data_IF_713475490636
#
_entry.id   IF_713475490636
#
_cell.length_a   1.000
_cell.length_b   1.000
_cell.length_c   1.000
_cell.angle_alpha   90.00
_cell.angle_beta   90.00
_cell.angle_gamma   90.00
#
_symmetry.space_group_name_H-M   'P 1'
#
loop_
_entity.id
_entity.type
_entity.pdbx_description
1 polymer ?
#
# COMPACT_ATOMS: atom_id res chain seq x y z
N UNK A 1 -12.30 13.04 15.59
CA UNK A 1 -10.72 13.36 14.84
C UNK A 1 -10.29 11.91 14.19
N UNK A 2 -9.61 12.05 12.97
CA UNK A 2 -9.70 10.99 12.48
C UNK A 2 -7.54 10.90 12.88
N UNK A 3 -7.87 9.91 13.50
CA UNK A 3 -5.96 9.37 13.57
C UNK A 3 -5.59 8.78 12.30
N UNK A 4 -4.60 8.80 11.83
CA UNK A 4 -3.49 7.85 11.19
C UNK A 4 -2.49 7.54 11.72
N UNK A 5 -2.26 6.12 12.45
CA UNK A 5 -1.20 5.87 12.04
C UNK A 5 0.20 4.69 11.77
N UNK A 6 0.95 5.57 11.16
CA UNK A 6 2.05 4.81 10.06
C UNK A 6 3.30 4.05 11.32
N UNK A 7 3.06 2.46 10.96
CA UNK A 7 3.86 1.67 11.92
C UNK A 7 4.93 1.36 11.19
N UNK A 8 6.07 1.98 12.10
CA UNK A 8 7.24 0.99 11.67
C UNK A 8 7.45 -0.46 11.08
N UNK A 9 6.85 -0.89 9.71
CA UNK A 9 7.52 -2.26 9.45
C UNK A 9 8.65 -2.80 9.04
N UNK A 10 9.74 -1.86 9.27
CA UNK A 10 11.11 -2.08 8.42
C UNK A 10 11.26 -1.92 7.09
N UNK A 11 10.44 -3.35 6.46
CA UNK A 11 10.04 -3.18 5.42
C UNK A 11 8.48 -3.39 5.24
N UNK A 12 8.03 -2.81 4.05
CA UNK A 12 6.34 -2.74 3.95
C UNK A 12 5.71 -1.48 4.24
N UNK A 13 4.13 -2.14 4.28
CA UNK A 13 2.98 -1.45 4.71
C UNK A 13 2.29 -1.85 5.91
N UNK A 14 1.98 -0.92 7.36
CA UNK A 14 1.49 -0.79 8.32
C UNK A 14 0.75 -0.09 8.63
N UNK A 15 -0.49 0.74 8.21
CA UNK A 15 -1.23 1.80 8.70
C UNK A 15 -2.71 1.60 9.59
N UNK A 16 -2.91 2.08 10.47
CA UNK A 16 -4.28 2.01 11.39
C UNK A 16 -5.10 3.49 11.21
N UNK A 17 -5.99 3.26 11.07
CA UNK A 17 -6.78 4.66 10.49
C UNK A 17 -7.74 4.00 11.64
N UNK A 18 -7.77 5.22 12.59
CA UNK A 18 -8.00 5.31 14.23
C UNK A 18 -9.40 6.43 13.84
N UNK A 19 -10.61 5.79 13.59
CA UNK A 19 -11.82 7.30 13.80
C UNK A 19 -12.23 6.76 14.81
N UNK A 20 -12.77 7.60 15.57
CA UNK A 20 -14.13 7.42 16.90
C UNK A 20 -14.47 6.29 17.31
N UNK A 21 -15.21 5.96 16.23
CA UNK A 21 -16.44 4.88 16.05
C UNK A 21 -15.86 3.68 15.34
N UNK A 22 -14.84 3.86 14.43
CA UNK A 22 -13.98 2.56 13.97
C UNK A 22 -12.76 2.63 13.33
N UNK A 23 -12.29 1.17 13.25
CA UNK A 23 -10.75 1.41 12.85
C UNK A 23 -10.78 0.14 11.82
N UNK A 24 -10.07 1.13 10.83
CA UNK A 24 -9.26 0.02 9.74
C UNK A 24 -8.02 0.50 10.10
N UNK A 25 -7.68 -1.32 9.25
CA UNK A 25 -6.20 -1.52 9.40
C UNK A 25 -5.80 -1.51 7.50
N UNK A 26 -4.75 -1.36 7.44
CA UNK A 26 -4.50 -1.55 5.96
C UNK A 26 -2.87 -2.01 6.06
N UNK A 27 -2.73 -3.44 5.65
CA UNK A 27 -1.33 -4.27 5.55
C UNK A 27 -0.77 -4.38 6.99
N UNK A 28 -0.23 -5.23 7.16
CA UNK A 28 -0.03 -5.89 8.56
C UNK A 28 1.46 -6.04 8.42
N UNK A 29 2.67 -5.48 7.78
CA UNK A 29 4.03 -5.51 7.69
C UNK A 29 4.82 -6.91 7.33
N UNK A 30 5.89 -7.49 7.24
CA UNK A 30 6.47 -8.62 7.28
C UNK A 30 6.29 -9.84 8.59
N UNK A 31 6.15 -10.70 7.35
CA UNK A 31 6.28 -12.37 8.50
C UNK A 31 7.31 -12.07 9.85
N UNK A 32 8.57 -11.76 9.13
CA UNK A 32 9.62 -11.68 9.63
C UNK A 32 10.07 -11.41 11.37
N UNK A 33 10.70 -11.98 12.08
CA UNK A 33 9.96 -12.18 13.39
C UNK A 33 10.20 -10.90 14.25
N UNK A 34 11.69 -9.86 13.87
CA UNK A 34 11.75 -8.63 14.89
C UNK A 34 10.40 -7.59 14.41
N UNK A 35 10.28 -7.48 12.86
CA UNK A 35 9.39 -6.47 12.28
C UNK A 35 7.83 -7.20 12.80
N UNK A 36 7.82 -8.07 12.53
CA UNK A 36 6.07 -8.91 13.03
C UNK A 36 6.20 -8.14 14.38
N UNK A 37 6.87 -8.88 15.68
CA UNK A 37 6.86 -8.61 16.76
C UNK A 37 6.66 -6.94 17.08
N UNK A 38 7.56 -6.07 16.33
CA UNK A 38 7.22 -4.91 16.49
C UNK A 38 6.21 -3.91 15.87
N UNK A 39 5.44 -4.29 14.90
CA UNK A 39 4.32 -4.10 14.26
C UNK A 39 3.17 -4.11 15.28
N UNK A 40 3.09 -5.70 15.93
CA UNK A 40 1.55 -6.18 16.78
C UNK A 40 2.10 -5.75 17.75
N UNK A 41 3.05 -5.10 18.54
CA UNK A 41 2.98 -4.49 20.15
C UNK A 41 2.71 -3.36 20.06
N UNK A 42 3.06 -2.31 18.63
CA UNK A 42 2.32 -1.32 18.24
C UNK A 42 0.86 -1.07 18.07
N UNK A 43 0.24 -2.03 17.23
CA UNK A 43 -0.90 -2.72 16.92
C UNK A 43 -1.82 -2.77 18.18
N UNK A 44 -1.35 -3.68 19.28
CA UNK A 44 -1.76 -3.30 20.59
C UNK A 44 -1.82 -2.48 21.25
N UNK A 45 -0.59 -1.88 21.37
CA UNK A 45 -0.40 -0.56 22.07
C UNK A 45 -1.35 0.59 21.96
N UNK A 46 -1.90 0.83 20.55
CA UNK A 46 -2.67 1.95 20.23
C UNK A 46 -4.27 1.21 20.21
N UNK A 47 -4.71 -0.32 20.24
CA UNK A 47 -5.92 -0.44 20.08
C UNK A 47 -6.48 -0.96 21.84
N UNK A 48 -5.19 -1.68 22.10
CA UNK A 48 -5.17 -2.19 23.77
C UNK A 48 -5.95 -3.81 23.62
N UNK A 49 -5.84 -4.51 24.17
CA UNK A 49 -6.14 -5.71 24.48
C UNK A 49 -7.80 -6.13 24.02
N UNK A 50 -7.98 -7.47 23.49
CA UNK A 50 -10.14 -7.56 22.89
C UNK A 50 -10.15 -6.39 21.98
N UNK A 51 -9.71 -5.32 21.59
CA UNK A 51 -10.29 -4.32 20.69
C UNK A 51 -10.83 -5.04 19.34
N UNK A 52 -11.54 -4.26 18.40
CA UNK A 52 -11.93 -4.92 17.09
C UNK A 52 -11.29 -3.78 16.48
N UNK A 53 -11.13 -4.58 15.26
CA UNK A 53 -10.92 -4.04 13.85
C UNK A 53 -11.72 -4.07 13.00
N UNK A 54 -12.60 -2.96 12.60
CA UNK A 54 -13.74 -3.29 11.66
C UNK A 54 -13.59 -4.05 10.30
N UNK A 55 -13.11 -3.72 9.65
CA UNK A 55 -11.86 -3.89 8.23
C UNK A 55 -10.33 -3.55 8.61
N UNK A 56 -10.47 -4.78 8.07
CA UNK A 56 -8.39 -5.39 7.64
C UNK A 56 -8.28 -5.29 5.95
N UNK A 57 -7.38 -4.85 5.47
CA UNK A 57 -7.14 -4.76 4.26
C UNK A 57 -5.69 -5.06 3.69
N UNK A 58 -6.13 -6.27 2.97
CA UNK A 58 -4.44 -6.75 2.37
C UNK A 58 -4.65 -5.87 1.12
N UNK A 59 -3.67 -5.38 0.63
CA UNK A 59 -3.64 -4.36 -0.50
C UNK A 59 -3.38 -5.81 -1.46
N UNK A 60 -2.20 -6.40 -1.52
CA UNK A 60 -2.19 -7.59 -2.02
C UNK A 60 -1.00 -8.96 -1.05
N UNK A 61 -0.42 -9.68 -1.95
CA UNK A 61 0.02 -11.08 -1.23
C UNK A 61 1.78 -10.61 -1.05
N UNK A 62 2.36 -9.65 -1.18
CA UNK A 62 3.66 -10.07 -0.85
C UNK A 62 4.01 -9.87 0.79
N UNK A 63 4.79 -10.24 0.98
CA UNK A 63 5.07 -10.69 2.35
C UNK A 63 5.17 -9.51 3.24
N UNK A 64 6.20 -8.38 2.56
CA UNK A 64 6.03 -7.05 3.72
C UNK A 64 4.04 -6.17 3.74
N UNK A 65 3.41 -6.74 2.97
CA UNK A 65 2.54 -6.48 3.15
C UNK A 65 1.29 -7.47 4.10
N UNK A 66 0.90 -8.38 3.48
CA UNK A 66 0.47 -9.35 4.18
C UNK A 66 0.69 -10.44 5.47
N UNK A 67 2.29 -10.39 5.71
CA UNK A 67 2.72 -11.36 6.12
C UNK A 67 2.45 -11.27 8.21
N UNK A 68 2.07 -10.00 8.36
CA UNK A 68 1.93 -9.78 9.75
C UNK A 68 0.65 -10.31 10.24
N UNK A 69 -0.73 -10.63 9.66
CA UNK A 69 -1.57 -10.64 9.73
C UNK A 69 -2.06 -11.92 10.04
N UNK A 70 -1.18 -13.53 9.81
CA UNK A 70 -1.53 -14.27 10.50
C UNK A 70 -1.45 -14.76 11.67
N UNK A 71 -0.39 -13.96 12.03
CA UNK A 71 0.01 -13.66 13.79
C UNK A 71 -0.81 -12.86 14.68
N UNK A 72 -1.53 -11.71 13.63
CA UNK A 72 -2.72 -10.67 14.47
C UNK A 72 -3.64 -11.36 15.04
N UNK A 73 -4.20 -12.31 14.00
CA UNK A 73 -5.44 -13.11 14.16
C UNK A 73 -4.79 -14.45 15.44
N UNK A 74 -3.85 -14.25 15.72
CA UNK A 74 -3.41 -15.37 16.91
C UNK A 74 -2.90 -14.47 18.68
N UNK A 75 -3.30 -12.91 18.25
CA UNK A 75 -3.56 -11.88 19.72
C UNK A 75 -4.91 -11.78 19.56
N UNK A 76 -5.20 -11.43 21.01
CA UNK A 76 -6.64 -10.51 21.49
C UNK A 76 -7.44 -9.98 20.65
N UNK A 77 -7.00 -9.10 19.62
CA UNK A 77 -7.57 -8.23 19.07
C UNK A 77 -8.48 -9.46 17.59
N UNK A 78 -9.61 -8.53 17.57
CA UNK A 78 -10.69 -9.36 16.87
C UNK A 78 -10.65 -8.68 15.52
N UNK A 79 -10.96 -8.77 14.24
CA UNK A 79 -11.23 -8.85 13.03
C UNK A 79 -12.71 -9.10 12.59
N UNK A 80 -13.33 -7.73 12.19
CA UNK A 80 -14.81 -7.94 11.89
C UNK A 80 -14.91 -8.12 10.08
N UNK A 81 -14.26 -7.71 9.62
CA UNK A 81 -14.35 -8.13 7.87
C UNK A 81 -12.34 -7.50 7.71
N UNK A 82 -12.21 -8.84 6.84
CA UNK A 82 -11.16 -8.60 5.98
C UNK A 82 -11.42 -8.76 4.56
N UNK A 83 -10.72 -7.41 3.65
CA UNK A 83 -10.60 -6.98 2.39
C UNK A 83 -9.93 -7.82 1.93
N UNK A 84 -9.66 -8.96 0.88
CA UNK A 84 -8.38 -9.52 0.15
C UNK A 84 -9.19 -10.30 -0.91
N UNK A 85 -8.24 -9.78 -2.30
CA UNK A 85 -8.65 -10.36 -3.10
C UNK A 85 -7.36 -11.64 -3.49
N UNK A 86 -7.50 -12.26 -2.78
CA UNK A 86 -7.10 -13.66 -2.21
C UNK A 86 -7.13 -14.65 -4.02
N UNK A 87 -5.81 -15.36 -4.58
CA UNK A 87 -5.68 -15.65 -5.45
C UNK A 87 -6.46 -17.00 -5.59
N UNK A 88 -7.21 -17.15 -4.75
CA UNK A 88 -7.90 -18.47 -4.45
C UNK A 88 -9.90 -18.02 -5.02
N UNK A 89 -10.01 -16.51 -4.95
CA UNK A 89 -11.43 -15.65 -4.71
C UNK A 89 -11.25 -15.13 -6.03
N UNK A 90 -10.12 -14.71 -6.79
CA UNK A 90 -9.89 -14.11 -8.14
C UNK A 90 -10.46 -14.90 -9.44
N UNK A 91 -11.36 -16.06 -9.39
CA UNK A 91 -11.63 -16.87 -9.91
C UNK A 91 -13.16 -16.35 -9.93
N UNK A 92 -14.41 -16.61 -8.97
CA UNK A 92 -15.32 -15.69 -8.49
C UNK A 92 -15.63 -14.35 -8.91
N UNK A 93 -14.42 -13.46 -8.81
CA UNK A 93 -14.12 -12.52 -8.63
C UNK A 93 -14.32 -12.11 -10.26
N UNK A 94 -13.59 -12.52 -11.12
CA UNK A 94 -13.46 -12.76 -12.57
C UNK A 94 -14.97 -13.15 -13.45
N UNK A 95 -15.18 -14.52 -12.56
CA UNK A 95 -16.69 -15.03 -13.04
C UNK A 95 -17.81 -14.01 -12.77
N UNK A 96 -18.17 -13.35 -11.74
CA UNK A 96 -18.76 -12.28 -11.47
C UNK A 96 -18.69 -10.82 -12.51
N UNK A 97 -18.04 -10.47 -13.33
CA UNK A 97 -17.72 -9.90 -13.73
C UNK A 97 -18.02 -10.46 -15.59
N UNK A 98 -17.58 -11.64 -15.64
CA UNK A 98 -18.43 -12.55 -16.75
C UNK A 98 -18.65 -13.80 -16.72
N UNK A 99 -20.22 -14.16 -16.54
CA UNK A 99 -20.87 -15.36 -16.07
C UNK A 99 -20.50 -16.41 -16.68
N UNK A 100 -20.36 -17.06 -15.95
CA UNK A 100 -20.55 -18.80 -15.77
C UNK A 100 -19.39 -19.76 -15.08
N UNK A 101 -19.71 -20.47 -14.80
CA UNK A 101 -19.89 -21.49 -12.91
C UNK A 101 -18.57 -22.61 -13.13
N UNK A 102 -17.74 -22.54 -11.94
CA UNK A 102 -17.66 -24.16 -11.85
C UNK A 102 -16.32 -24.27 -11.24
N UNK A 103 -16.48 -25.08 -9.70
CA UNK A 103 -16.19 -25.36 -8.50
C UNK A 103 -13.91 -25.24 -8.32
N UNK A 104 -13.41 -25.33 -7.06
CA UNK A 104 -12.72 -26.29 -6.56
C UNK A 104 -12.72 -26.51 -5.11
N UNK A 105 -12.35 -27.38 -4.09
CA UNK A 105 -12.44 -27.74 -2.93
C UNK A 105 -11.64 -26.87 -1.83
N UNK A 106 -10.84 -26.35 -2.28
CA UNK A 106 -9.36 -25.45 -1.66
C UNK A 106 -10.31 -24.28 -0.85
N UNK A 107 -11.03 -23.94 -1.70
CA UNK A 107 -11.87 -22.40 -0.70
C UNK A 107 -12.22 -22.91 0.31
N UNK A 108 -12.80 -23.80 0.54
CA UNK A 108 -13.85 -23.82 1.42
C UNK A 108 -12.75 -24.78 3.22
N UNK A 109 -11.79 -24.58 3.01
CA UNK A 109 -10.82 -25.00 4.30
C UNK A 109 -10.32 -23.46 4.62
N UNK A 110 -9.72 -22.86 3.92
CA UNK A 110 -9.73 -21.38 4.25
C UNK A 110 -10.90 -20.02 4.76
N UNK A 111 -11.78 -20.24 3.65
CA UNK A 111 -13.14 -19.70 3.78
C UNK A 111 -13.68 -20.23 4.98
N UNK A 112 -13.56 -21.72 5.58
CA UNK A 112 -14.37 -22.16 6.77
C UNK A 112 -13.14 -21.73 8.15
N UNK A 113 -11.98 -21.43 7.86
CA UNK A 113 -10.96 -21.28 8.87
C UNK A 113 -11.41 -19.59 9.29
N UNK A 114 -11.66 -18.34 8.46
CA UNK A 114 -12.21 -17.83 8.65
C UNK A 114 -13.29 -17.74 9.29
N UNK A 115 -14.36 -18.08 8.70
CA UNK A 115 -16.00 -18.12 9.12
C UNK A 115 -15.96 -19.09 10.81
N UNK A 116 -14.94 -19.83 10.92
CA UNK A 116 -14.80 -20.82 11.83
C UNK A 116 -14.60 -19.56 13.23
N UNK A 117 -13.53 -18.48 12.77
CA UNK A 117 -13.38 -17.07 13.43
C UNK A 117 -14.46 -16.04 13.37
N UNK A 118 -15.39 -16.32 12.79
CA UNK A 118 -16.35 -15.42 12.49
C UNK A 118 -16.01 -14.00 11.76
N UNK A 119 -15.40 -14.23 10.85
CA UNK A 119 -14.63 -12.89 10.25
C UNK A 119 -15.33 -12.93 8.72
N UNK A 120 -15.83 -12.28 8.37
CA UNK A 120 -16.35 -11.93 7.33
C UNK A 120 -15.25 -11.68 6.31
N UNK A 121 -15.32 -11.98 5.16
CA UNK A 121 -13.69 -11.85 3.94
C UNK A 121 -15.25 -10.87 2.79
N UNK A 122 -14.34 -10.37 2.21
CA UNK A 122 -14.90 -9.54 1.10
C UNK A 122 -13.81 -9.12 -0.17
N UNK A 123 -13.95 -9.32 -0.87
CA UNK A 123 -13.46 -8.87 -2.36
C UNK A 123 -13.21 -7.59 -2.63
N UNK A 124 -12.52 -7.02 -3.36
CA UNK A 124 -12.46 -5.26 -3.65
C UNK A 124 -12.07 -4.97 -5.17
N UNK A 125 -12.70 -4.75 -6.22
CA UNK A 125 -11.72 -4.29 -7.31
C UNK A 125 -12.42 -2.68 -7.39
N UNK A 126 -11.57 -2.54 -8.74
CA UNK A 126 -12.23 -0.57 -9.00
C UNK A 126 -13.49 -0.87 -9.81
N UNK A 127 -14.34 -1.99 -10.44
CA UNK A 127 -15.50 -2.13 -11.04
C UNK A 127 -16.68 -2.34 -9.63
N UNK A 128 -16.00 -2.71 -8.71
CA UNK A 128 -16.89 -3.26 -7.14
C UNK A 128 -17.45 -1.68 -7.49
N UNK A 129 -18.95 -1.55 -6.49
CA UNK A 129 -19.59 -1.03 -5.44
C UNK A 129 -19.00 0.03 -4.72
N UNK A 130 -18.88 0.69 -4.15
CA UNK A 130 -18.15 1.15 -2.46
C UNK A 130 -18.50 0.77 -1.86
N UNK A 131 -17.88 0.50 -0.67
CA UNK A 131 -17.80 -0.26 0.68
C UNK A 131 -18.26 0.81 1.25
N UNK A 132 -19.40 0.53 2.44
CA UNK A 132 -19.63 1.66 3.44
C UNK A 132 -20.07 1.01 4.68
N UNK A 133 -19.01 1.34 5.39
CA UNK A 133 -18.99 1.20 6.81
C UNK A 133 -19.17 1.53 8.37
N UNK A 134 -20.01 1.58 8.44
CA UNK A 134 -19.65 2.76 9.57
C UNK A 134 -20.05 4.55 9.01
N UNK A 135 -20.49 4.62 8.32
CA UNK A 135 -21.02 5.79 7.28
C UNK A 135 -19.08 5.91 6.22
N UNK A 136 -18.56 5.35 6.83
CA UNK A 136 -16.87 5.40 5.86
C UNK A 136 -16.96 4.65 4.36
N UNK A 137 -17.02 5.55 3.41
CA UNK A 137 -16.92 4.90 2.37
C UNK A 137 -15.90 4.39 1.59
N UNK A 138 -15.40 3.33 1.43
CA UNK A 138 -14.44 2.85 0.57
C UNK A 138 -14.50 2.25 -0.60
N UNK A 139 -13.86 3.38 -1.45
CA UNK A 139 -13.86 3.35 -3.26
C UNK A 139 -12.27 2.51 -3.59
N UNK A 140 -12.56 1.39 -4.38
CA UNK A 140 -11.05 0.92 -4.68
C UNK A 140 -10.96 1.56 -5.90
N UNK A 141 -9.69 1.94 -6.41
CA UNK A 141 -9.59 2.35 -7.72
C UNK A 141 -8.72 1.72 -8.36
N UNK A 142 -8.07 0.31 -7.90
CA UNK A 142 -7.47 -0.74 -8.55
C UNK A 142 -7.27 -1.56 -7.44
N UNK A 143 -7.58 -2.69 -7.78
CA UNK A 143 -6.86 -3.35 -9.24
C UNK A 143 -8.21 -3.69 -9.99
N UNK A 144 -8.10 -3.89 -11.47
CA UNK A 144 -9.09 -4.39 -12.39
C UNK A 144 -9.05 -5.97 -12.50
N UNK A 145 -10.17 -6.46 -12.67
CA UNK A 145 -10.29 -7.68 -12.92
C UNK A 145 -9.49 -8.35 -13.45
N UNK A 146 -8.70 -7.68 -14.74
CA UNK A 146 -8.13 -7.78 -15.58
C UNK A 146 -6.49 -8.47 -15.17
N UNK A 147 -6.54 -6.94 -14.34
CA UNK A 147 -5.16 -7.45 -13.46
C UNK A 147 -5.15 -8.38 -12.45
N UNK A 148 -6.42 -8.91 -11.64
CA UNK A 148 -6.40 -9.85 -11.06
C UNK A 148 -6.08 -11.28 -12.10
N UNK A 149 -6.42 -11.52 -13.24
CA UNK A 149 -6.63 -12.26 -14.21
C UNK A 149 -5.20 -12.48 -14.42
N UNK A 150 -4.58 -11.85 -14.68
CA UNK A 150 -2.86 -11.43 -14.84
C UNK A 150 -2.46 -12.07 -13.90
N UNK A 151 -2.38 -11.94 -12.91
CA UNK A 151 -2.05 -12.51 -11.42
C UNK A 151 -2.57 -13.66 -11.12
N UNK A 152 -3.62 -14.43 -11.25
CA UNK A 152 -4.15 -15.86 -11.76
C UNK A 152 -3.32 -16.56 -12.44
N UNK A 153 -2.83 -16.28 -13.37
CA UNK A 153 -2.37 -16.89 -14.70
C UNK A 153 -0.82 -16.81 -14.57
N UNK A 154 0.21 -15.90 -14.14
CA UNK A 154 1.16 -16.12 -13.61
C UNK A 154 1.82 -17.12 -12.77
N UNK A 155 0.57 -17.00 -11.42
CA UNK A 155 0.58 -18.38 -10.47
C UNK A 155 0.51 -19.30 -11.35
N UNK A 156 -0.65 -19.35 -12.10
CA UNK A 156 -0.59 -21.02 -12.99
C UNK A 156 0.80 -21.17 -13.34
N UNK A 157 1.58 -20.66 -14.09
CA UNK A 157 2.72 -20.42 -14.87
C UNK A 157 4.03 -20.80 -14.32
N UNK A 158 3.97 -19.91 -12.90
CA UNK A 158 5.14 -20.25 -11.75
C UNK A 158 4.96 -21.77 -10.91
N UNK A 159 3.66 -21.98 -10.88
CA UNK A 159 3.33 -23.65 -10.30
C UNK A 159 3.76 -24.18 -11.31
N UNK A 160 3.68 -24.74 -12.55
CA UNK A 160 4.22 -25.31 -13.78
C UNK A 160 5.68 -25.20 -13.97
N UNK A 161 6.27 -24.16 -13.70
CA UNK A 161 7.74 -23.91 -14.10
C UNK A 161 8.19 -24.27 -12.76
N UNK A 162 8.00 -24.13 -11.61
CA UNK A 162 8.56 -25.23 -10.20
C UNK A 162 8.29 -26.54 -10.33
N UNK A 163 7.27 -27.12 -10.85
CA UNK A 163 7.36 -28.72 -10.86
C UNK A 163 8.25 -29.01 -11.93
N UNK A 164 8.32 -28.31 -13.08
CA UNK A 164 9.60 -28.33 -13.73
C UNK A 164 10.54 -28.29 -13.37
N UNK A 165 11.19 -27.16 -12.58
CA UNK A 165 12.37 -26.94 -12.07
C UNK A 165 12.72 -27.11 -10.76
N UNK A 166 13.16 -28.65 -10.26
CA UNK A 166 14.28 -29.02 -9.47
C UNK A 166 15.51 -28.71 -10.10
N UNK A 167 15.96 -27.33 -10.30
CA UNK A 167 17.47 -27.13 -10.73
C UNK A 167 17.24 -25.89 -11.30
N UNK A 168 18.21 -24.91 -10.74
CA UNK A 168 18.71 -24.00 -10.90
C UNK A 168 18.89 -22.80 -10.24
N UNK A 169 20.18 -22.67 -9.58
CA UNK A 169 20.30 -21.55 -8.85
C UNK A 169 20.15 -20.65 -9.28
N UNK A 170 19.92 -19.40 -8.73
CA UNK A 170 19.29 -17.88 -9.48
C UNK A 170 20.71 -17.24 -9.22
N UNK A 171 20.87 -16.15 -10.32
CA UNK A 171 21.88 -15.44 -10.49
C UNK A 171 21.91 -13.99 -9.65
N UNK A 172 22.52 -13.39 -8.59
CA UNK A 172 22.31 -12.40 -8.40
C UNK A 172 22.37 -11.21 -9.25
N UNK A 173 21.22 -10.39 -9.31
CA UNK A 173 21.37 -8.93 -9.70
C UNK A 173 22.19 -7.83 -8.89
N UNK A 174 23.50 -7.54 -10.34
CA UNK A 174 24.19 -6.55 -9.87
C UNK A 174 23.57 -5.34 -9.02
N UNK A 175 23.95 -5.33 -7.92
CA UNK A 175 23.65 -4.09 -7.24
C UNK A 175 23.75 -2.30 -7.81
N UNK A 176 22.29 -1.88 -8.40
CA UNK A 176 22.73 -0.48 -9.12
C UNK A 176 22.72 0.44 -8.34
N UNK A 177 23.43 1.15 -8.44
CA UNK A 177 23.54 2.23 -7.58
C UNK A 177 23.05 3.32 -7.88
N UNK A 178 21.86 3.96 -6.48
CA UNK A 178 21.11 4.59 -6.62
C UNK A 178 21.77 5.87 -7.01
N UNK A 179 20.71 6.70 -8.40
CA UNK A 179 20.95 8.28 -8.80
C UNK A 179 20.95 8.78 -7.61
N UNK A 180 21.74 10.13 -7.63
CA UNK A 180 21.64 11.02 -6.57
C UNK A 180 20.84 12.52 -6.22
N UNK A 181 20.42 12.70 -5.25
CA UNK A 181 19.41 13.92 -5.35
C UNK A 181 19.46 15.03 -6.08
N UNK A 182 20.86 15.54 -6.54
CA UNK A 182 20.84 16.98 -7.70
C UNK A 182 20.59 16.31 -8.88
N UNK A 183 21.61 14.72 -9.32
CA UNK A 183 21.46 14.63 -10.47
C UNK A 183 19.80 14.11 -10.89
N UNK A 184 19.22 13.58 -9.84
CA UNK A 184 17.80 12.98 -10.14
C UNK A 184 16.71 14.45 -10.36
N UNK A 185 17.03 15.96 -9.38
CA UNK A 185 16.76 16.99 -9.36
C UNK A 185 16.83 17.48 -11.32
N UNK A 186 18.19 17.43 -11.92
CA UNK A 186 18.46 17.71 -13.38
C UNK A 186 17.39 17.45 -13.75
N UNK A 187 17.77 15.44 -14.54
CA UNK A 187 16.92 15.04 -14.88
C UNK A 187 15.42 15.36 -15.17
N UNK A 188 15.16 15.70 -14.28
CA UNK A 188 13.46 16.52 -14.24
C UNK A 188 13.37 17.79 -14.85
N UNK A 189 14.31 18.95 -13.99
CA UNK A 189 14.47 19.99 -14.48
C UNK A 189 14.83 19.99 -16.71
N UNK A 190 15.70 19.08 -17.01
CA UNK A 190 16.24 18.69 -18.35
C UNK A 190 15.35 18.30 -18.89
N UNK A 191 13.86 17.66 -18.78
CA UNK A 191 12.78 16.83 -19.26
C UNK A 191 13.46 15.84 -20.00
N UNK A 192 14.79 15.31 -18.92
CA UNK A 192 15.07 13.98 -19.17
C UNK A 192 14.87 12.58 -17.89
N UNK A 193 13.37 12.76 -17.33
CA UNK A 193 12.99 12.03 -16.96
C UNK A 193 12.07 10.71 -17.57
N UNK A 194 13.06 9.49 -17.74
CA UNK A 194 11.69 8.47 -18.25
C UNK A 194 11.36 7.36 -17.34
N UNK A 195 10.07 7.62 -17.48
CA UNK A 195 9.36 6.92 -16.69
C UNK A 195 9.90 5.32 -17.02
N UNK A 196 10.18 3.97 -15.81
CA UNK A 196 10.54 2.79 -16.49
C UNK A 196 9.09 2.18 -15.42
N UNK A 197 8.19 1.48 -15.98
CA UNK A 197 7.04 1.05 -15.10
C UNK A 197 7.70 0.15 -14.71
N UNK A 198 7.45 -0.42 -13.31
CA UNK A 198 7.32 -1.49 -12.70
C UNK A 198 6.89 -2.85 -13.41
N UNK A 199 7.36 -4.35 -13.12
CA UNK A 199 7.16 -5.15 -13.95
C UNK A 199 6.09 -6.34 -13.08
N UNK A 200 6.24 -6.09 -11.68
CA UNK A 200 5.42 -7.12 -10.97
C UNK A 200 3.92 -6.91 -11.06
N UNK A 201 3.11 -8.34 -11.44
CA UNK A 201 2.09 -8.53 -11.31
C UNK A 201 1.54 -8.79 -10.30
N UNK A 202 2.35 -8.85 -9.48
CA UNK A 202 1.91 -9.03 -7.96
C UNK A 202 1.48 -7.87 -7.43
N UNK A 203 2.86 -6.54 -7.41
CA UNK A 203 2.08 -4.80 -7.31
C UNK A 203 0.99 -4.43 -8.31
N UNK A 204 0.75 -5.08 -9.57
CA UNK A 204 -0.22 -4.40 -10.47
C UNK A 204 -2.09 -5.41 -9.44
N UNK A 205 -1.59 -6.07 -8.42
CA UNK A 205 -3.04 -6.38 -8.25
C UNK A 205 -3.02 -5.73 -6.87
N UNK A 206 -2.66 -4.48 -6.54
CA UNK A 206 -2.95 -3.92 -4.91
C UNK A 206 -4.00 -3.12 -5.43
N UNK A 207 -4.71 -3.47 -4.30
CA UNK A 207 -5.76 -2.59 -3.47
C UNK A 207 -5.32 -1.27 -3.38
N UNK A 208 -5.65 -0.41 -4.41
CA UNK A 208 -5.30 1.31 -4.03
C UNK A 208 -6.92 1.61 -3.52
N UNK A 209 -7.20 2.32 -2.99
CA UNK A 209 -7.90 2.73 -2.32
C UNK A 209 -8.46 4.63 -1.94
N UNK A 210 -9.46 5.18 -2.39
CA UNK A 210 -10.04 5.94 -1.90
C UNK A 210 -10.57 5.96 -0.61
N UNK A 211 -10.27 6.36 1.00
CA UNK A 211 -11.13 6.33 1.81
C UNK A 211 -12.09 7.52 2.28
N UNK A 212 -12.99 7.97 2.36
CA UNK A 212 -13.95 9.35 2.48
C UNK A 212 -14.60 8.96 3.64
N UNK A 213 -14.64 9.84 4.64
CA UNK A 213 -15.66 10.28 5.54
C UNK A 213 -15.93 11.73 6.17
N UNK A 214 -16.77 11.95 6.03
CA UNK A 214 -17.46 13.80 6.28
C UNK A 214 -16.60 14.48 5.36
N UNK A 215 -15.67 15.60 6.09
CA UNK A 215 -15.00 16.21 4.81
C UNK A 215 -13.38 15.57 4.60
N UNK A 216 -13.01 15.04 5.44
CA UNK A 216 -11.86 14.02 5.05
C UNK A 216 -12.14 13.22 4.05
N UNK A 217 -10.82 13.01 3.03
CA UNK A 217 -10.66 12.35 2.03
C UNK A 217 -8.92 11.61 1.93
N UNK A 218 -8.37 10.16 1.86
CA UNK A 218 -7.48 10.03 2.23
C UNK A 218 -7.13 9.00 0.69
N UNK A 219 -6.03 8.81 0.03
CA UNK A 219 -5.84 7.40 -0.97
C UNK A 219 -5.24 6.91 -0.65
N UNK A 220 -4.75 5.68 -0.42
CA UNK A 220 -3.76 4.38 0.10
C UNK A 220 -3.41 3.44 -1.07
N UNK A 221 -2.33 3.56 -1.98
CA UNK A 221 -1.82 2.95 -2.93
C UNK A 221 -1.49 1.66 -2.85
N UNK A 222 -0.80 1.06 -2.07
CA UNK A 222 -0.21 0.03 -1.39
C UNK A 222 1.02 -0.04 -2.53
N UNK A 223 1.12 -0.73 -3.91
CA UNK A 223 2.06 -0.95 -4.48
C UNK A 223 1.59 -1.20 -5.97
N UNK A 224 0.45 -0.48 -6.07
CA UNK A 224 -0.41 -0.15 -7.37
C UNK A 224 0.75 0.42 -8.25
N UNK A 225 -0.05 0.43 -9.64
CA UNK A 225 1.33 0.57 -10.96
C UNK A 225 0.43 2.12 -11.45
N UNK A 226 1.44 2.82 -11.73
CA UNK A 226 1.59 4.56 -11.67
C UNK A 226 -0.16 4.53 -12.74
N UNK A 227 0.28 3.77 -14.07
CA UNK A 227 -1.18 3.87 -15.21
C UNK A 227 -2.45 3.39 -14.25
N UNK A 228 -2.32 2.45 -13.60
CA UNK A 228 -3.80 1.71 -12.95
C UNK A 228 -4.19 2.75 -12.37
N UNK A 229 -3.20 3.73 -11.27
CA UNK A 229 -3.85 4.42 -10.27
C UNK A 229 -4.33 5.80 -11.24
N UNK A 230 -3.87 6.38 -12.52
CA UNK A 230 -4.17 7.01 -13.04
C UNK A 230 -4.98 6.88 -14.03
N UNK A 231 -5.49 5.72 -14.34
CA UNK A 231 -6.96 5.12 -15.10
C UNK A 231 -8.07 5.42 -13.92
N UNK A 232 -8.09 4.59 -13.00
CA UNK A 232 -8.62 4.67 -11.92
C UNK A 232 -9.05 5.95 -10.99
N UNK A 233 -8.24 6.77 -11.23
CA UNK A 233 -8.76 8.42 -10.13
C UNK A 233 -9.63 8.70 -11.42
N UNK A 234 -9.16 8.84 -12.95
CA UNK A 234 -9.65 9.07 -13.94
C UNK A 234 -10.87 8.89 -14.07
N UNK A 235 -11.01 7.84 -14.27
CA UNK A 235 -12.61 6.76 -14.54
C UNK A 235 -13.62 7.11 -13.14
N UNK A 236 -13.14 7.23 -11.84
CA UNK A 236 -14.25 7.69 -10.74
C UNK A 236 -14.30 9.04 -10.50
N UNK A 237 -13.42 9.63 -11.24
CA UNK A 237 -13.70 11.01 -10.95
C UNK A 237 -12.70 11.35 -10.11
N UNK A 238 -11.67 11.52 -9.89
CA UNK A 238 -11.13 11.93 -8.45
C UNK A 238 -9.91 12.50 -9.14
N UNK A 239 -9.69 12.91 -10.55
CA UNK A 239 -8.77 13.57 -11.34
C UNK A 239 -8.52 14.68 -11.34
N UNK A 240 -9.20 15.57 -10.16
CA UNK A 240 -9.31 16.91 -9.79
C UNK A 240 -9.34 16.50 -8.22
N UNK A 241 -9.40 15.74 -7.68
CA UNK A 241 -10.20 15.57 -6.04
C UNK A 241 -9.01 15.88 -5.39
N UNK A 242 -9.25 17.04 -4.56
CA UNK A 242 -8.63 17.51 -3.64
C UNK A 242 -8.48 16.21 -2.21
N UNK A 243 -7.08 15.56 -1.75
CA UNK A 243 -6.73 14.74 -1.12
C UNK A 243 -6.47 15.45 0.23
N UNK A 244 -6.59 14.42 1.65
CA UNK A 244 -5.85 15.10 2.25
C UNK A 244 -4.48 14.60 2.53
N UNK A 245 -4.52 13.41 2.81
CA UNK A 245 -3.30 12.67 2.50
C UNK A 245 -3.36 11.24 1.38
N UNK A 246 -1.85 11.48 1.11
CA UNK A 246 -1.80 10.19 -0.01
C UNK A 246 -0.73 9.04 0.77
N UNK A 247 -0.89 8.02 0.66
CA UNK A 247 -0.06 6.64 0.69
C UNK A 247 0.94 6.94 -0.25
N UNK A 248 1.79 7.19 -0.98
CA UNK A 248 2.38 6.81 -2.21
C UNK A 248 2.75 5.40 -2.68
N UNK A 249 2.41 5.04 -4.17
CA UNK A 249 2.59 3.67 -4.25
C UNK A 249 4.08 3.04 -3.70
N UNK A 250 4.28 1.68 -3.33
CA UNK A 250 5.65 1.01 -3.52
C UNK A 250 6.41 1.58 -2.34
N UNK A 251 6.13 1.85 -1.36
CA UNK A 251 7.10 2.44 -0.81
C UNK A 251 7.84 3.64 -0.65
N UNK A 252 7.14 4.76 -2.47
CA UNK A 252 8.01 5.66 -2.93
C UNK A 252 8.70 5.22 -4.30
N UNK A 253 8.74 3.99 -4.72
CA UNK A 253 9.53 3.38 -5.79
C UNK A 253 9.46 4.09 -7.09
N UNK A 254 10.65 4.38 -7.99
CA UNK A 254 10.68 5.51 -8.93
C UNK A 254 9.86 4.46 -9.97
N UNK A 255 9.44 3.78 -9.80
CA UNK A 255 8.87 2.33 -10.89
C UNK A 255 7.33 2.71 -11.31
N UNK A 256 7.07 3.22 -9.85
CA UNK A 256 5.54 3.29 -9.39
C UNK A 256 4.47 4.70 -9.17
N UNK A 257 5.76 5.60 -9.15
CA UNK A 257 5.44 6.91 -8.93
C UNK A 257 6.03 7.93 -10.06
N UNK A 258 5.16 8.50 -11.38
CA UNK A 258 5.82 9.59 -12.42
C UNK A 258 5.23 11.00 -11.88
N UNK A 259 5.25 11.73 -12.49
CA UNK A 259 5.20 12.95 -12.73
C UNK A 259 3.70 13.35 -13.12
N UNK A 260 3.16 12.45 -13.94
CA UNK A 260 1.15 12.28 -14.28
C UNK A 260 0.70 11.91 -13.10
N UNK A 261 1.01 10.97 -12.12
CA UNK A 261 0.04 10.28 -11.56
C UNK A 261 0.50 11.45 -9.92
N UNK A 262 1.29 12.29 -9.90
CA UNK A 262 1.58 13.09 -8.69
C UNK A 262 0.73 14.16 -9.37
N UNK A 263 1.26 14.62 -10.58
CA UNK A 263 0.21 15.55 -10.89
C UNK A 263 -1.67 15.78 -10.74
N UNK A 264 -2.05 14.80 -10.54
CA UNK A 264 -3.22 14.51 -10.60
C UNK A 264 -3.94 14.40 -9.20
N UNK A 265 -2.92 14.54 -7.78
CA UNK A 265 -3.08 14.16 -6.72
C UNK A 265 -3.59 15.78 -6.25
N UNK A 266 -2.78 16.67 -6.89
CA UNK A 266 -2.94 18.11 -6.41
C UNK A 266 -2.07 18.58 -5.08
N UNK A 267 -2.31 19.19 -4.30
CA UNK A 267 -1.71 19.47 -3.17
C UNK A 267 -2.35 19.10 -1.97
N UNK A 268 -1.10 17.96 -1.25
CA UNK A 268 -1.64 17.00 -0.37
C UNK A 268 -0.82 16.54 0.39
N UNK A 269 -1.04 16.18 1.67
CA UNK A 269 0.27 15.46 2.83
C UNK A 269 0.31 14.00 1.63
N UNK A 270 1.87 13.84 1.99
CA UNK A 270 2.24 12.34 1.47
C UNK A 270 2.76 11.08 2.80
N UNK A 271 1.88 10.25 2.55
CA UNK A 271 2.98 8.71 3.56
C UNK A 271 4.17 8.04 2.63
N UNK A 272 5.11 7.85 2.98
CA UNK A 272 6.11 7.08 2.98
C UNK A 272 6.47 6.20 3.44
N UNK A 273 5.79 5.11 3.14
CA UNK A 273 6.41 3.70 4.42
C UNK A 273 7.98 3.62 3.76
N UNK A 274 8.80 3.71 4.14
CA UNK A 274 9.97 3.18 4.00
C UNK A 274 11.09 3.23 4.52
N UNK A 275 12.10 2.81 4.39
CA UNK A 275 13.45 3.09 5.37
C UNK A 275 14.72 3.08 4.90
N UNK A 276 14.64 2.94 3.77
CA UNK A 276 15.96 3.55 2.21
C UNK A 276 16.80 2.17 2.69
N UNK A 277 16.72 1.24 3.01
CA UNK A 277 17.74 -0.16 3.28
C UNK A 277 17.66 -0.81 2.60
N UNK A 278 16.44 -1.37 1.71
CA UNK A 278 16.22 -2.31 0.60
C UNK A 278 15.40 -1.61 -0.30
N UNK A 279 16.05 -1.16 -1.21
CA UNK A 279 16.11 -1.01 -2.62
C UNK A 279 15.67 0.59 -2.77
N UNK A 280 16.36 1.20 -1.87
CA UNK A 280 16.58 2.43 -1.45
C UNK A 280 15.04 3.65 -1.51
N UNK A 281 13.97 2.95 -1.32
CA UNK A 281 13.07 3.23 -0.86
C UNK A 281 13.34 4.57 -0.21
N UNK A 282 12.64 5.64 -0.21
CA UNK A 282 11.74 6.52 -1.38
C UNK A 282 12.74 6.69 -2.12
N UNK A 283 12.86 6.57 -3.83
CA UNK A 283 13.62 6.79 -4.73
C UNK A 283 14.65 8.28 -4.40
N UNK A 284 15.44 9.03 -5.05
CA UNK A 284 15.77 10.32 -5.20
C UNK A 284 14.89 10.21 -6.13
N UNK A 285 14.66 9.62 -7.22
CA UNK A 285 13.56 10.04 -8.64
C UNK A 285 12.28 10.55 -7.91
N UNK A 286 11.66 9.50 -6.97
CA UNK A 286 10.55 9.87 -6.67
C UNK A 286 10.11 11.09 -5.70
N UNK A 287 11.51 11.53 -4.88
CA UNK A 287 11.60 12.76 -4.22
C UNK A 287 11.84 13.74 -5.10
N UNK A 288 12.36 13.76 -6.11
CA UNK A 288 12.56 15.29 -6.57
C UNK A 288 11.43 15.30 -7.79
N UNK A 289 10.85 13.96 -8.58
CA UNK A 289 9.30 14.25 -8.83
C UNK A 289 8.08 14.48 -7.88
N UNK A 290 7.90 14.48 -6.59
CA UNK A 290 7.57 15.34 -5.49
C UNK A 290 7.59 16.86 -6.09
N UNK A 291 9.01 17.24 -5.36
CA UNK A 291 9.64 18.37 -5.11
C UNK A 291 9.68 19.14 -6.00
N UNK A 292 9.45 18.56 -7.46
CA UNK A 292 9.58 19.23 -8.81
C UNK A 292 7.88 20.20 -8.78
N UNK A 293 7.29 19.57 -8.16
CA UNK A 293 5.36 20.10 -8.48
C UNK A 293 4.80 20.99 -6.67
N UNK A 294 5.60 20.75 -5.86
CA UNK A 294 5.75 21.35 -4.53
C UNK A 294 7.31 21.83 -3.91
N UNK A 295 7.26 22.70 -3.95
CA UNK A 295 8.49 22.82 -3.17
C UNK A 295 8.72 22.84 -2.09
N UNK A 296 7.47 22.82 -1.34
CA UNK A 296 7.18 22.62 0.47
C UNK A 296 6.41 21.69 1.10
N UNK A 297 6.46 20.13 -0.21
CA UNK A 297 5.71 19.14 0.15
C UNK A 297 5.69 19.01 2.11
N UNK A 298 4.44 18.31 2.58
CA UNK A 298 4.41 17.84 3.73
C UNK A 298 4.93 16.52 4.09
N UNK A 299 5.53 15.51 4.15
CA UNK A 299 5.80 14.61 3.86
C UNK A 299 6.02 13.34 5.30
N UNK A 300 5.22 12.35 5.41
CA UNK A 300 5.07 11.81 7.27
C UNK A 300 5.56 10.33 6.52
N UNK A 301 6.69 10.13 7.13
CA UNK A 301 7.66 9.02 7.26
C UNK A 301 7.44 7.55 8.43
N UNK A 302 7.08 6.28 7.87
CA UNK A 302 6.76 5.01 8.28
C UNK A 302 8.39 4.98 9.75
N UNK A 303 9.39 5.28 9.44
CA UNK A 303 11.18 5.14 10.00
C UNK A 303 11.73 6.07 9.89
N UNK A 304 12.47 6.39 11.45
CA UNK A 304 13.36 7.20 11.91
C UNK A 304 14.64 6.71 11.37
N UNK A 305 14.87 6.01 10.57
CA UNK A 305 16.02 5.43 10.09
C UNK A 305 17.33 7.02 9.53
N UNK A 306 18.23 6.43 9.98
CA UNK A 306 19.07 7.64 9.85
C UNK A 306 19.46 7.94 8.39
N UNK A 307 19.70 6.85 7.57
CA UNK A 307 19.82 6.39 5.87
C UNK A 307 18.65 7.43 5.33
N UNK A 308 17.50 7.39 5.64
CA UNK A 308 16.28 7.72 5.28
C UNK A 308 16.15 9.04 5.79
N UNK A 309 16.63 9.86 6.97
CA UNK A 309 16.53 11.25 7.72
C UNK A 309 17.67 11.76 6.69
N UNK A 310 18.71 11.13 6.42
CA UNK A 310 19.90 11.64 5.72
C UNK A 310 19.69 12.18 4.04
N UNK A 311 18.69 11.31 4.20
CA UNK A 311 18.22 11.60 2.29
C UNK A 311 17.32 12.46 2.05
N UNK A 312 16.47 12.55 3.24
CA UNK A 312 15.24 14.06 3.22
C UNK A 312 16.41 15.36 3.37
N UNK A 313 17.35 14.68 4.38
CA UNK A 313 18.17 16.13 4.65
C UNK A 313 19.47 16.81 3.33
N UNK A 314 19.22 16.00 2.06
CA UNK A 314 20.23 16.10 1.26
C UNK A 314 19.34 16.73 0.13
N UNK A 315 18.09 16.98 0.37
CA UNK A 315 17.11 17.89 -0.07
C UNK A 315 16.84 18.80 -0.09
N UNK A 316 16.62 19.05 1.67
CA UNK A 316 16.95 20.12 2.01
C UNK A 316 17.46 21.05 2.01
N UNK A 317 18.97 20.80 2.00
CA UNK A 317 20.44 21.19 1.51
C UNK A 317 20.72 21.70 0.35
N UNK A 318 19.67 20.65 -0.55
CA UNK A 318 19.65 21.60 -2.23
C UNK A 318 18.49 22.74 -2.08
N UNK A 319 17.72 23.37 -1.05
CA UNK A 319 17.07 24.38 -0.58
C UNK A 319 15.42 23.95 -0.70
N UNK A 320 15.11 22.81 -0.88
CA UNK A 320 13.76 22.32 -0.34
C UNK A 320 13.26 22.60 0.86
N UNK A 321 12.15 23.17 1.13
CA UNK A 321 11.71 23.64 2.11
C UNK A 321 10.47 22.17 2.94
N UNK A 322 10.89 20.88 3.09
CA UNK A 322 10.29 19.60 3.34
C UNK A 322 9.87 19.98 4.78
N UNK A 323 8.09 19.95 4.61
CA UNK A 323 7.51 19.84 6.28
C UNK A 323 7.64 18.25 6.49
N UNK A 324 8.54 17.45 7.25
CA UNK A 324 8.86 16.50 7.54
C UNK A 324 8.10 15.70 8.99
N UNK A 325 7.87 14.45 9.18
CA UNK A 325 7.68 13.91 10.28
C UNK A 325 7.72 12.78 10.49
N UNK A 326 8.42 12.18 11.66
CA UNK A 326 9.31 10.75 11.90
C UNK A 326 8.42 9.75 12.73
N UNK A 327 8.23 9.00 13.22
CA UNK A 327 7.80 8.15 13.99
C UNK A 327 8.56 8.32 15.47
N UNK A 328 7.54 8.43 16.47
CA UNK A 328 7.87 8.24 17.45
C UNK A 328 7.69 6.85 18.62
N UNK A 329 9.07 6.22 19.10
CA UNK A 329 8.79 4.47 19.03
C UNK A 329 8.08 3.70 18.15
N UNK A 330 8.27 3.78 16.86
CA UNK A 330 7.44 2.83 15.97
C UNK A 330 6.51 3.41 15.15
N UNK A 331 5.73 4.41 15.69
CA UNK A 331 4.40 4.98 15.41
C UNK A 331 4.68 6.12 14.92
N UNK A 332 4.09 6.88 13.71
CA UNK A 332 4.38 8.44 13.36
C UNK A 332 2.76 8.65 13.48
N UNK A 333 1.85 9.36 13.89
CA UNK A 333 0.26 9.53 14.64
C UNK A 333 -0.04 10.66 13.31
N UNK A 334 -0.55 10.97 12.75
CA UNK A 334 -1.19 11.81 11.78
C UNK A 334 -2.70 12.46 12.61
N UNK A 335 -3.24 13.34 12.15
CA UNK A 335 -4.55 13.64 12.47
C UNK A 335 -5.01 14.92 11.82
N UNK A 336 -6.26 14.32 11.26
CA UNK A 336 -7.20 15.09 10.23
C UNK A 336 -8.58 15.02 11.01
N UNK A 337 -8.80 16.46 10.91
CA UNK A 337 -10.32 16.72 10.88
C UNK A 337 -11.58 16.35 9.66
N UNK A 338 -12.43 15.71 10.03
CA UNK A 338 -13.99 15.44 9.61
C UNK A 338 -14.92 16.32 10.30
N UNK A 339 -15.11 17.28 9.48
CA UNK A 339 -16.34 17.97 10.17
C UNK A 339 -17.94 17.35 9.19
#
# INVERSE_FOLDING_TARGET
>A
MLKIHVIDATHGDCLLLDFDHSKILIDCGPKSFKARRDVLANIEKILGENSVIDIAIVTHNDDDHIGGFEFLLDTSIKINTIVFNSLQDIPDIIKNSQKQISYNQDNALKQRLLAERGIKTLCLTRDSSPLIINDITLTAITPTAEALECMLNDANVQKEREEQKRRRKQISSSKAEEIKPEEALQKIQSGQDVFVKDQSITNKSSIGLVIQYGSFSGLFLGDAHAEDVIEGLNILGFNNHQFDVVKISHHGSERNTNIESLSLLGKTDYILCANNEKHYHPNNMTLARILSLDNTPTIHLSSDNPSLVGKINDFKSLGFSINDSYPTKGVNTLSYEYK
#
